data_IF_641427780479
#
_entry.id   IF_641427780479
#
_cell.length_a   1.000
_cell.length_b   1.000
_cell.length_c   1.000
_cell.angle_alpha   90.00
_cell.angle_beta   90.00
_cell.angle_gamma   90.00
#
_symmetry.space_group_name_H-M   'P 1'
#
loop_
_entity.id
_entity.type
_entity.pdbx_description
1 polymer ?
#
# COMPACT_ATOMS: atom_id res chain seq x y z
N UNK A 1 -1.46 3.14 18.07
CA UNK A 1 -1.12 2.12 17.20
C UNK A 1 -0.68 0.56 17.83
N UNK A 2 -1.52 -0.80 17.55
CA UNK A 2 -0.61 -1.38 17.74
C UNK A 2 -0.74 -2.35 16.82
N UNK A 3 0.13 -2.95 16.28
CA UNK A 3 1.43 -2.93 14.92
C UNK A 3 0.04 -4.46 14.47
N UNK A 4 -0.85 -5.23 15.53
CA UNK A 4 -1.75 -6.13 14.62
C UNK A 4 -2.77 -5.39 14.57
N UNK A 5 -3.41 -4.69 14.94
CA UNK A 5 -4.45 -4.30 14.13
C UNK A 5 -4.36 -3.75 12.85
N UNK A 6 -3.21 -2.96 12.56
CA UNK A 6 -2.62 -2.09 11.54
C UNK A 6 -2.49 -2.70 10.44
N UNK A 7 -1.97 -4.02 10.88
CA UNK A 7 -1.19 -5.28 9.76
C UNK A 7 -2.63 -5.76 8.91
N UNK A 8 -3.69 -5.72 9.84
CA UNK A 8 -4.61 -6.69 9.04
C UNK A 8 -5.16 -5.84 7.61
N UNK A 9 -5.44 -4.09 8.28
CA UNK A 9 -5.72 -2.89 7.14
C UNK A 9 -4.95 -3.79 6.18
N UNK A 10 -3.48 -3.59 6.22
CA UNK A 10 -2.45 -3.43 5.37
C UNK A 10 -2.39 -4.93 4.64
N UNK A 11 -2.71 -5.70 5.20
CA UNK A 11 -3.03 -7.20 4.06
C UNK A 11 -4.33 -7.27 3.45
N UNK A 12 -5.23 -6.55 3.80
CA UNK A 12 -6.47 -6.27 3.07
C UNK A 12 -5.98 -5.23 1.65
N UNK A 13 -5.65 -4.26 1.87
CA UNK A 13 -4.67 -3.58 0.77
C UNK A 13 -3.74 -4.47 -0.30
N UNK A 14 -2.66 -4.52 -0.08
CA UNK A 14 -1.63 -5.82 -0.34
C UNK A 14 -2.68 -6.67 -1.23
N UNK A 15 -4.06 -7.27 -0.54
CA UNK A 15 -4.14 -8.39 -1.33
C UNK A 15 -5.23 -7.74 -2.57
N UNK A 16 -5.64 -6.25 -2.25
CA UNK A 16 -6.27 -5.68 -3.65
C UNK A 16 -5.32 -5.30 -4.66
N UNK A 17 -4.01 -5.07 -4.19
CA UNK A 17 -3.65 -4.53 -5.29
C UNK A 17 -2.68 -5.64 -6.38
N UNK A 18 -2.59 -7.17 -5.58
CA UNK A 18 -2.31 -8.30 -5.75
C UNK A 18 -3.15 -8.42 -7.32
N UNK A 19 -4.39 -8.71 -6.39
CA UNK A 19 -5.30 -8.95 -7.57
C UNK A 19 -5.89 -8.15 -8.68
N UNK A 20 -5.11 -6.66 -8.56
CA UNK A 20 -5.59 -5.38 -9.81
C UNK A 20 -4.44 -5.89 -10.61
N UNK A 21 -3.06 -6.64 -10.20
CA UNK A 21 -2.18 -6.95 -10.94
C UNK A 21 -2.10 -7.94 -11.63
N UNK A 22 -2.97 -8.98 -11.07
CA UNK A 22 -3.24 -9.93 -12.04
C UNK A 22 -4.38 -10.01 -13.51
N UNK A 23 -5.35 -8.97 -12.83
CA UNK A 23 -6.47 -8.77 -13.50
C UNK A 23 -6.61 -7.92 -14.85
N UNK A 24 -5.42 -6.99 -14.48
CA UNK A 24 -5.49 -5.67 -14.93
C UNK A 24 -4.22 -6.07 -16.05
N UNK A 25 -4.27 -5.51 -17.53
CA UNK A 25 -3.28 -5.20 -18.50
C UNK A 25 -2.55 -4.05 -18.28
N UNK A 26 -1.59 -3.95 -16.84
CA UNK A 26 -0.93 -2.54 -16.62
C UNK A 26 0.05 -2.04 -17.48
N UNK A 27 0.44 -0.84 -17.86
CA UNK A 27 1.49 -0.43 -18.75
C UNK A 27 2.61 -0.96 -18.00
N UNK A 28 3.58 -0.52 -18.80
CA UNK A 28 4.98 -0.91 -17.83
C UNK A 28 5.44 0.00 -16.48
N UNK A 29 5.21 1.45 -16.59
CA UNK A 29 5.17 2.12 -15.39
C UNK A 29 4.18 1.87 -14.58
N UNK A 30 2.96 1.69 -14.48
CA UNK A 30 2.03 1.59 -13.60
C UNK A 30 2.29 0.25 -12.80
N UNK A 31 2.66 -0.99 -13.88
CA UNK A 31 2.99 -2.00 -13.09
C UNK A 31 3.94 -2.42 -12.10
N UNK A 32 5.22 -1.08 -12.45
CA UNK A 32 6.73 -1.06 -11.96
C UNK A 32 5.78 -0.21 -10.60
N UNK A 33 5.10 0.56 -10.58
CA UNK A 33 4.79 1.74 -9.47
C UNK A 33 3.70 0.55 -8.68
N UNK A 34 2.97 -0.12 -9.26
CA UNK A 34 2.14 -0.95 -8.13
C UNK A 34 3.01 -2.31 -7.49
N UNK A 35 3.88 -2.93 -8.18
CA UNK A 35 4.98 -3.82 -8.05
C UNK A 35 5.89 -3.13 -6.61
N UNK A 36 6.56 -1.85 -6.90
CA UNK A 36 6.99 -1.29 -5.70
C UNK A 36 6.28 -1.22 -4.49
N UNK A 37 5.13 -0.65 -4.61
CA UNK A 37 4.04 -0.52 -3.62
C UNK A 37 3.57 -1.63 -3.40
N UNK A 38 3.34 -2.65 -3.73
CA UNK A 38 3.34 -4.35 -2.85
C UNK A 38 4.41 -4.84 -2.15
N UNK A 39 5.89 -4.43 -2.52
CA UNK A 39 7.11 -4.64 -2.09
C UNK A 39 7.28 -4.26 -0.42
N UNK A 40 6.62 -2.57 -0.60
CA UNK A 40 6.80 -1.89 0.68
C UNK A 40 5.49 -2.33 1.63
N UNK A 41 4.35 -2.94 1.08
CA UNK A 41 3.74 -3.69 1.99
C UNK A 41 4.00 -4.49 2.77
N UNK A 42 4.39 -5.71 1.80
CA UNK A 42 4.91 -6.36 2.52
C UNK A 42 6.32 -6.14 3.46
N UNK A 43 7.18 -5.80 3.35
CA UNK A 43 8.17 -5.43 4.13
C UNK A 43 7.55 -4.22 5.56
N UNK A 44 6.56 -3.65 5.52
CA UNK A 44 5.26 -3.05 6.93
C UNK A 44 5.01 -4.18 7.28
N UNK A 45 4.61 -5.32 6.91
CA UNK A 45 4.08 -6.41 7.37
C UNK A 45 5.12 -7.11 8.33
N UNK A 46 6.20 -7.76 7.43
CA UNK A 46 7.11 -8.40 8.17
C UNK A 46 8.01 -7.74 9.13
N UNK A 47 7.81 -6.85 8.96
CA UNK A 47 8.26 -5.54 10.42
C UNK A 47 6.87 -5.48 11.77
N UNK A 48 5.97 -5.83 11.69
CA UNK A 48 4.15 -5.85 12.34
C UNK A 48 5.01 -7.35 13.02
N UNK A 49 5.22 -7.88 12.49
CA UNK A 49 5.34 -9.77 13.22
C UNK A 49 6.80 -9.84 13.53
N UNK A 50 8.02 -8.35 13.54
CA UNK A 50 9.04 -8.67 14.30
C UNK A 50 8.65 -7.77 15.23
N UNK A 51 7.94 -6.81 15.43
CA UNK A 51 7.49 -5.84 16.73
C UNK A 51 8.24 -5.03 17.05
N UNK A 52 9.12 -4.70 15.98
CA UNK A 52 9.60 -3.51 15.74
C UNK A 52 8.92 -1.93 15.55
N UNK A 53 8.54 -1.33 17.04
CA UNK A 53 7.38 -0.06 17.03
C UNK A 53 8.02 1.07 15.68
N UNK A 54 9.38 1.30 15.50
CA UNK A 54 9.93 2.18 14.89
C UNK A 54 10.08 2.00 13.86
N UNK A 55 10.87 0.98 13.27
CA UNK A 55 10.90 0.13 11.98
C UNK A 55 9.12 0.72 10.83
N UNK A 56 8.01 0.09 11.90
CA UNK A 56 7.03 -0.25 11.70
C UNK A 56 6.31 1.46 11.66
N UNK A 57 7.02 2.16 11.67
CA UNK A 57 5.99 3.85 11.42
C UNK A 57 7.22 4.18 10.21
N UNK A 58 8.51 3.96 10.30
CA UNK A 58 9.18 4.44 9.09
C UNK A 58 8.48 3.76 7.86
N UNK A 59 8.61 2.11 7.63
CA UNK A 59 7.86 1.43 6.95
C UNK A 59 6.17 1.77 6.41
N UNK A 60 5.37 1.99 7.20
CA UNK A 60 4.33 2.56 7.20
C UNK A 60 4.14 4.28 6.01
N UNK A 61 4.99 5.02 6.67
CA UNK A 61 5.45 6.13 5.93
C UNK A 61 5.82 6.16 4.52
N UNK A 62 6.51 4.56 4.48
CA UNK A 62 6.88 4.28 2.74
C UNK A 62 5.95 3.76 1.93
N UNK A 63 5.08 3.14 2.43
CA UNK A 63 3.40 2.61 1.80
C UNK A 63 2.87 3.85 1.57
N UNK A 64 2.64 4.79 2.69
CA UNK A 64 1.90 6.22 2.27
C UNK A 64 2.95 6.98 0.71
N UNK A 65 4.06 6.72 1.12
CA UNK A 65 4.69 7.60 0.16
C UNK A 65 4.60 6.90 -1.63
N UNK A 66 4.64 5.84 -1.46
CA UNK A 66 4.72 4.81 -2.47
C UNK A 66 3.38 4.30 -3.40
N UNK A 67 2.22 4.79 -2.19
CA UNK A 67 0.52 4.77 -2.66
C UNK A 67 0.36 6.09 -3.30
N UNK A 68 0.71 7.30 -2.91
CA UNK A 68 0.70 8.60 -3.19
C UNK A 68 1.37 8.43 -4.50
N UNK A 69 2.35 7.87 -4.54
CA UNK A 69 3.28 8.35 -5.97
C UNK A 69 2.23 7.52 -7.07
N UNK A 70 1.92 6.42 -6.42
CA UNK A 70 0.80 5.18 -7.80
C UNK A 70 -0.40 6.50 -8.26
N UNK A 71 -1.10 7.15 -7.14
CA UNK A 71 -2.22 8.23 -6.92
C UNK A 71 -1.71 9.37 -8.02
N UNK A 72 -0.55 9.58 -7.96
CA UNK A 72 -0.11 11.07 -8.77
C UNK A 72 0.79 10.92 -10.03
N UNK A 73 1.28 9.72 -10.32
CA UNK A 73 2.48 9.49 -11.60
C UNK A 73 1.84 8.67 -12.93
N UNK A 74 0.47 7.93 -12.55
CA UNK A 74 -0.19 7.42 -13.77
C UNK A 74 -0.83 8.01 -14.44
N UNK A 75 -1.23 7.76 -15.34
CA UNK A 75 -2.19 8.48 -16.25
C UNK A 75 -3.77 7.50 -16.48
N UNK A 76 -3.84 6.71 -15.40
CA UNK A 76 -4.82 5.71 -15.23
C UNK A 76 -6.08 6.04 -14.66
N UNK A 77 -7.05 6.68 -14.95
CA UNK A 77 -8.09 7.23 -13.50
C UNK A 77 -8.33 6.36 -12.78
N UNK A 78 -8.87 5.32 -13.73
CA UNK A 78 -9.53 3.59 -12.87
C UNK A 78 -8.44 3.10 -11.82
N UNK A 79 -6.76 3.02 -11.79
CA UNK A 79 -6.07 3.28 -11.18
C UNK A 79 -5.57 4.22 -10.06
N UNK A 80 -5.76 5.45 -10.43
CA UNK A 80 -5.84 6.55 -9.60
C UNK A 80 -7.23 6.55 -8.47
N UNK A 81 -8.17 5.86 -9.07
CA UNK A 81 -9.54 5.96 -7.91
C UNK A 81 -9.23 4.73 -7.19
N UNK A 82 -9.19 3.62 -7.74
CA UNK A 82 -8.79 2.36 -6.83
C UNK A 82 -7.35 2.76 -5.85
N UNK A 83 -6.47 3.08 -6.56
CA UNK A 83 -5.33 3.78 -4.95
C UNK A 83 -5.74 4.81 -4.20
N UNK A 84 -6.86 5.41 -4.96
CA UNK A 84 -7.17 6.75 -3.69
C UNK A 84 -8.16 5.92 -2.77
N UNK A 85 -9.16 5.27 -2.98
CA UNK A 85 -9.98 4.49 -2.08
C UNK A 85 -9.17 3.83 -0.92
N UNK A 86 -8.21 2.88 -1.72
CA UNK A 86 -7.13 2.48 -0.73
C UNK A 86 -6.21 3.18 0.70
N UNK A 87 -6.22 4.41 -0.07
CA UNK A 87 -5.71 5.50 1.07
C UNK A 87 -6.50 5.54 1.51
N UNK A 88 -8.19 5.84 1.66
CA UNK A 88 -8.70 6.27 2.44
C UNK A 88 -8.69 5.17 3.06
N UNK A 89 -8.83 3.86 3.04
CA UNK A 89 -9.56 3.11 3.68
C UNK A 89 -8.20 3.11 5.07
N UNK A 90 -6.66 3.10 4.24
CA UNK A 90 -5.83 2.70 5.52
C UNK A 90 -5.67 4.26 6.41
N UNK A 91 -6.35 5.72 6.10
CA UNK A 91 -6.18 6.49 6.94
C UNK A 91 -7.54 6.64 7.66
N UNK A 92 -8.11 5.67 7.44
CA UNK A 92 -9.66 5.60 8.16
C UNK A 92 -9.24 4.26 9.49
N UNK A 93 -8.67 4.16 9.20
CA UNK A 93 -8.01 2.58 10.05
C UNK A 93 -6.83 2.78 10.83
N UNK A 94 -6.42 4.51 10.78
CA UNK A 94 -5.77 5.05 11.54
C UNK A 94 -3.39 4.63 10.97
N UNK A 95 -3.99 3.57 9.80
CA UNK A 95 -2.61 3.27 9.30
C UNK A 95 -1.66 4.21 9.02
N UNK A 96 -2.11 4.74 8.21
CA UNK A 96 -1.15 6.44 7.23
C UNK A 96 -2.33 7.22 7.50
N UNK A 97 -1.35 8.78 7.63
CA UNK A 97 -2.18 10.10 7.89
C UNK A 97 -2.96 10.54 6.75
#
# INVERSE_FOLDING_TARGET
>A
MTPTRDAAALYVVRQAFVHWRRNCDDEIGDATAIDTLIDAIDAALDLADAGGAVQWHQAVARVNADLLAVILSTNRMDLQDFANEHAWYLADHGVIP
#
